data_IF_548440394143
#
_entry.id   IF_548440394143
#
_cell.length_a   1.000
_cell.length_b   1.000
_cell.length_c   1.000
_cell.angle_alpha   90.00
_cell.angle_beta   90.00
_cell.angle_gamma   90.00
#
_symmetry.space_group_name_H-M   'P 1'
#
loop_
_entity.id
_entity.type
_entity.pdbx_description
1 polymer ?
#
# COMPACT_ATOMS: atom_id res chain seq x y z
N UNK A 1 -2.66 -1.93 -14.33
CA UNK A 1 -3.55 -2.06 -13.00
C UNK A 1 -4.42 -3.24 -13.19
N UNK A 2 -4.73 -3.92 -11.98
CA UNK A 2 -5.32 -5.56 -12.12
C UNK A 2 -6.77 -4.75 -11.20
N UNK A 3 -8.35 -5.05 -12.09
CA UNK A 3 -9.62 -4.52 -12.00
C UNK A 3 -9.58 -6.00 -11.25
N UNK A 4 -10.11 -5.57 -10.07
CA UNK A 4 -11.00 -6.83 -9.38
C UNK A 4 -12.42 -6.48 -8.71
N UNK A 5 -12.92 -7.19 -8.24
CA UNK A 5 -14.70 -7.46 -7.73
C UNK A 5 -14.75 -6.83 -6.35
N UNK A 6 -15.09 -5.83 -6.26
CA UNK A 6 -15.59 -5.19 -4.73
C UNK A 6 -17.03 -6.76 -3.78
N UNK A 7 -17.90 -6.93 -4.76
CA UNK A 7 -18.36 -7.99 -4.18
C UNK A 7 -17.97 -9.46 -3.77
N UNK A 8 -16.78 -9.87 -4.76
CA UNK A 8 -15.93 -11.28 -4.37
C UNK A 8 -14.87 -10.65 -4.73
N UNK A 9 -13.82 -9.85 -3.29
CA UNK A 9 -12.85 -9.01 -3.26
C UNK A 9 -11.60 -10.73 -3.40
N UNK A 10 -10.71 -10.65 -3.82
CA UNK A 10 -8.99 -11.61 -3.75
C UNK A 10 -9.07 -11.49 -2.00
N UNK A 11 -8.15 -12.75 -1.70
CA UNK A 11 -7.68 -12.24 -0.68
C UNK A 11 -6.91 -11.34 -0.16
N UNK A 12 -6.98 -10.44 0.20
CA UNK A 12 -6.08 -9.12 0.92
C UNK A 12 -5.51 -8.77 2.51
N UNK A 13 -4.70 -8.51 2.80
CA UNK A 13 -3.44 -8.24 3.94
C UNK A 13 -4.35 -7.01 4.19
N UNK A 14 -5.09 -6.57 4.77
CA UNK A 14 -5.39 -5.41 5.52
C UNK A 14 -4.32 -5.01 6.39
N UNK A 15 -3.57 -4.30 6.54
CA UNK A 15 -2.10 -3.64 7.09
C UNK A 15 -2.65 -2.31 8.46
N UNK A 16 -2.43 -2.20 9.37
CA UNK A 16 -2.75 -1.61 10.59
C UNK A 16 -0.79 -1.51 11.21
N UNK A 17 -1.12 0.19 10.52
CA UNK A 17 0.80 0.66 11.55
C UNK A 17 0.95 1.73 12.08
N UNK A 18 1.57 2.37 12.63
CA UNK A 18 1.79 4.11 13.30
C UNK A 18 1.89 4.49 12.09
N UNK A 19 1.28 5.58 12.33
CA UNK A 19 1.61 6.35 11.50
C UNK A 19 2.81 7.72 11.26
N UNK A 20 2.65 7.26 12.80
CA UNK A 20 4.11 8.43 12.58
C UNK A 20 4.23 9.65 12.45
N UNK A 21 5.43 10.40 11.93
CA UNK A 21 5.49 11.52 11.42
C UNK A 21 4.60 12.25 10.15
N UNK A 22 3.77 12.73 10.21
CA UNK A 22 2.98 12.96 8.60
C UNK A 22 3.02 13.39 7.83
N UNK A 23 4.81 13.71 7.29
CA UNK A 23 5.37 14.25 6.48
C UNK A 23 5.69 12.94 5.67
N UNK A 24 4.95 13.66 4.18
CA UNK A 24 4.93 12.72 2.92
C UNK A 24 6.40 12.68 2.13
N UNK A 25 7.54 12.43 2.72
CA UNK A 25 9.00 12.11 2.69
C UNK A 25 9.57 10.75 1.50
N UNK A 26 8.33 10.31 1.12
CA UNK A 26 8.25 8.93 0.36
C UNK A 26 7.75 8.47 -0.64
N UNK A 27 8.18 8.40 -1.96
CA UNK A 27 7.48 8.30 -3.20
C UNK A 27 7.05 6.14 -3.53
N UNK A 28 5.39 6.02 -3.85
CA UNK A 28 5.68 4.76 -4.51
C UNK A 28 5.15 5.13 -6.00
N UNK A 29 5.24 3.97 -6.40
CA UNK A 29 4.74 4.43 -8.15
C UNK A 29 3.38 3.13 -8.26
N UNK A 30 2.48 4.09 -8.13
CA UNK A 30 0.83 3.40 -8.50
C UNK A 30 -0.12 3.38 -10.19
N UNK A 31 0.02 2.38 -10.20
CA UNK A 31 -0.66 3.01 -11.55
C UNK A 31 -0.32 3.28 -12.69
N UNK A 32 1.21 3.59 -12.98
CA UNK A 32 2.47 4.51 -13.48
C UNK A 32 2.66 6.07 -12.67
N UNK A 33 1.46 6.19 -11.71
CA UNK A 33 1.51 7.40 -10.78
C UNK A 33 2.43 7.63 -9.84
N UNK A 34 3.76 8.48 -9.63
CA UNK A 34 3.92 8.72 -8.34
C UNK A 34 2.89 9.74 -7.03
N UNK A 35 2.84 8.32 -6.14
CA UNK A 35 2.21 8.81 -5.01
C UNK A 35 3.14 8.92 -3.76
N UNK A 36 3.05 10.42 -2.87
CA UNK A 36 3.74 10.70 -2.08
C UNK A 36 3.19 9.61 -0.66
N UNK A 37 3.86 9.20 0.34
CA UNK A 37 3.45 8.63 0.94
C UNK A 37 4.11 8.55 2.20
N UNK A 38 4.40 8.87 3.84
CA UNK A 38 4.88 9.26 4.47
C UNK A 38 5.78 7.83 5.04
N UNK A 39 6.62 7.86 5.81
CA UNK A 39 8.11 6.96 6.07
C UNK A 39 7.18 5.83 6.50
N UNK A 40 6.49 5.82 7.60
CA UNK A 40 5.69 4.36 8.30
C UNK A 40 4.74 3.73 6.84
N UNK A 41 4.14 4.42 6.61
CA UNK A 41 3.65 3.21 5.60
C UNK A 41 4.49 2.74 4.51
N UNK A 42 5.87 3.87 4.13
CA UNK A 42 6.90 2.85 2.75
C UNK A 42 7.60 1.99 3.45
N UNK A 43 7.86 2.61 4.71
CA UNK A 43 8.62 1.02 5.37
C UNK A 43 7.52 -0.37 5.59
N UNK A 44 6.76 -0.23 6.01
CA UNK A 44 5.49 -0.98 5.87
C UNK A 44 5.41 -1.64 4.92
N UNK A 45 5.12 -1.10 3.76
CA UNK A 45 4.92 -1.73 2.12
C UNK A 45 6.23 -2.31 1.93
N UNK A 46 7.51 -1.85 2.01
CA UNK A 46 8.83 -2.64 1.62
C UNK A 46 8.85 -3.72 2.50
N UNK A 47 8.59 -3.56 3.91
CA UNK A 47 8.90 -4.96 5.00
C UNK A 47 7.80 -5.85 4.36
N UNK A 48 6.47 -5.97 3.83
CA UNK A 48 5.86 -6.55 3.09
C UNK A 48 6.03 -7.33 1.53
N UNK A 49 6.68 -6.66 0.96
CA UNK A 49 7.28 -7.17 -0.24
C UNK A 49 8.56 -8.20 -0.03
N UNK A 50 7.61 -9.08 -1.15
CA UNK A 50 8.23 -10.63 -1.43
C UNK A 50 8.31 -10.76 -2.80
N UNK A 51 9.83 -11.55 -2.87
CA UNK A 51 10.12 -11.72 -4.47
C UNK A 51 9.45 -12.80 -5.04
N UNK A 52 9.01 -13.58 -4.00
CA UNK A 52 8.41 -14.84 -4.20
C UNK A 52 7.38 -14.85 -4.79
N UNK A 53 6.46 -13.82 -4.27
CA UNK A 53 4.61 -13.89 -3.85
C UNK A 53 4.10 -12.54 -4.24
N UNK A 54 3.05 -12.66 -5.02
CA UNK A 54 2.29 -11.28 -5.12
C UNK A 54 1.15 -11.32 -3.58
N UNK A 55 1.36 -10.03 -3.00
CA UNK A 55 0.24 -9.73 -2.34
C UNK A 55 -0.62 -8.64 -2.66
N UNK A 56 -1.54 -8.84 -2.17
CA UNK A 56 -2.60 -7.89 -2.42
C UNK A 56 -2.71 -7.69 -0.62
N UNK A 57 -2.77 -5.90 -1.16
CA UNK A 57 -2.48 -5.71 0.87
C UNK A 57 -3.59 -4.31 0.62
N UNK A 58 -3.91 -3.69 1.74
CA UNK A 58 -4.68 -2.41 2.14
C UNK A 58 -4.15 -1.88 2.81
N UNK A 59 -3.91 -0.28 2.66
CA UNK A 59 -3.52 0.64 3.37
C UNK A 59 -4.36 1.60 3.42
N UNK A 60 -4.59 2.32 4.60
CA UNK A 60 -5.46 3.27 4.63
C UNK A 60 -5.40 4.44 3.69
N UNK A 61 -4.19 5.10 4.12
CA UNK A 61 -3.64 5.85 3.50
C UNK A 61 -3.13 5.99 1.79
N UNK A 62 -3.24 5.11 1.56
CA UNK A 62 -3.03 4.87 -0.32
C UNK A 62 -4.59 4.53 -0.99
N UNK A 63 -5.21 3.72 -0.26
CA UNK A 63 -6.68 3.26 -0.26
C UNK A 63 -8.03 4.17 -0.28
N UNK A 64 -7.93 4.98 0.75
CA UNK A 64 -8.85 6.18 1.02
C UNK A 64 -8.94 7.36 0.56
N UNK A 65 -7.41 7.56 0.63
CA UNK A 65 -7.39 9.29 -0.58
C UNK A 65 -8.11 9.74 -1.73
#
# INVERSE_FOLDING_TARGET
TIIVSLVSPPSYEAISYVWGNPLKEKSIVVDHLNLEITKSAYDIIHRRRSPWQYRVIWIGQVCIN
#
